data_IF_286974627885
#
_entry.id   IF_286974627885
#
_cell.length_a   1.000
_cell.length_b   1.000
_cell.length_c   1.000
_cell.angle_alpha   90.00
_cell.angle_beta   90.00
_cell.angle_gamma   90.00
#
_symmetry.space_group_name_H-M   'P 1'
#
loop_
_entity.id
_entity.type
_entity.pdbx_description
1 polymer ?
#
# COMPACT_ATOMS: atom_id res chain seq x y z
N UNK A 1 1.55 -6.29 1.59
CA UNK A 1 1.06 -4.99 2.25
C UNK A 1 0.99 -4.44 3.87
N UNK A 2 0.85 -5.60 4.39
CA UNK A 2 0.37 -5.46 6.00
C UNK A 2 2.46 -5.37 6.93
N UNK A 3 3.46 -6.17 5.78
CA UNK A 3 4.71 -6.39 6.51
C UNK A 3 5.72 -4.98 6.36
N UNK A 4 5.26 -4.24 5.51
CA UNK A 4 5.99 -2.82 4.98
C UNK A 4 5.65 -1.83 6.65
N UNK A 5 4.78 -1.49 6.73
CA UNK A 5 3.82 -0.66 7.66
C UNK A 5 3.74 -1.04 9.28
N UNK A 6 4.06 -2.55 9.35
CA UNK A 6 5.24 -3.10 10.58
C UNK A 6 6.69 -2.64 11.04
N UNK A 7 7.07 -3.22 9.86
CA UNK A 7 8.43 -3.16 9.85
C UNK A 7 9.02 -1.48 9.95
N UNK A 8 8.02 -0.59 9.33
CA UNK A 8 7.88 0.95 9.55
C UNK A 8 7.55 1.36 11.21
N UNK A 9 6.91 0.56 11.49
CA UNK A 9 6.52 1.09 13.01
C UNK A 9 7.70 0.38 14.14
N UNK A 10 8.43 -0.34 13.72
CA UNK A 10 8.88 -1.32 14.41
C UNK A 10 10.33 -0.11 14.13
N UNK A 11 10.74 0.15 13.19
CA UNK A 11 11.83 1.78 12.84
C UNK A 11 11.69 2.67 14.01
N UNK A 12 10.32 2.74 14.31
CA UNK A 12 10.30 4.27 14.36
C UNK A 12 9.98 4.03 16.43
N UNK A 13 9.87 2.83 16.64
CA UNK A 13 9.81 2.58 18.34
C UNK A 13 10.92 1.74 18.53
N UNK A 14 12.07 1.70 17.95
CA UNK A 14 13.48 1.70 18.13
C UNK A 14 13.83 2.89 18.26
N UNK A 15 13.51 3.79 17.28
CA UNK A 15 13.69 5.24 16.94
C UNK A 15 13.71 6.29 18.21
N UNK A 16 12.48 5.86 19.25
CA UNK A 16 11.79 7.08 19.90
C UNK A 16 10.91 7.77 19.10
N UNK A 17 10.51 7.42 18.25
CA UNK A 17 9.97 8.62 17.12
C UNK A 17 8.26 8.15 18.00
N UNK A 18 7.60 8.97 18.77
CA UNK A 18 6.30 8.77 18.82
C UNK A 18 5.33 8.67 17.74
N UNK A 19 4.59 7.78 17.28
CA UNK A 19 4.07 7.67 16.16
C UNK A 19 2.24 8.10 17.03
N UNK A 20 2.10 8.97 16.17
CA UNK A 20 0.43 9.55 16.23
C UNK A 20 -0.56 9.14 15.17
N UNK A 21 -2.09 8.61 15.79
CA UNK A 21 -2.54 7.87 15.10
C UNK A 21 -3.81 8.88 14.03
N UNK A 22 -4.30 9.22 14.97
CA UNK A 22 -5.32 10.42 15.05
C UNK A 22 -5.34 10.95 16.67
N UNK A 23 -5.68 12.33 16.38
CA UNK A 23 -6.14 13.32 17.63
C UNK A 23 -4.76 12.75 18.48
N UNK A 24 -5.00 12.58 20.07
CA UNK A 24 -4.08 11.90 20.96
C UNK A 24 -3.90 10.28 20.81
N UNK A 25 -4.12 9.84 20.16
CA UNK A 25 -4.12 8.61 20.35
C UNK A 25 -1.92 8.37 19.86
N UNK A 26 -1.80 8.10 20.45
CA UNK A 26 0.08 8.11 20.77
C UNK A 26 -0.03 5.97 20.48
N UNK A 27 0.90 5.16 19.16
CA UNK A 27 0.79 3.96 19.80
C UNK A 27 2.00 4.12 20.49
N UNK A 28 2.08 2.36 21.47
CA UNK A 28 2.80 2.43 22.34
C UNK A 28 3.97 1.53 21.29
N UNK A 29 5.42 1.77 22.04
CA UNK A 29 7.02 1.02 21.05
C UNK A 29 6.19 -0.25 21.43
N UNK A 30 6.87 -0.68 20.22
CA UNK A 30 6.82 -2.59 20.17
C UNK A 30 7.78 -3.32 20.29
N UNK A 31 9.04 -2.20 20.37
CA UNK A 31 10.57 -2.56 20.59
C UNK A 31 10.93 -1.90 21.02
N UNK A 32 12.46 -2.48 22.09
CA UNK A 32 13.16 -1.48 22.77
C UNK A 32 14.34 -0.76 21.64
N UNK A 33 14.57 0.46 22.72
CA UNK A 33 15.56 1.00 21.81
C UNK A 33 17.07 0.62 21.66
N UNK A 34 17.10 0.00 20.52
CA UNK A 34 18.46 -0.33 20.33
C UNK A 34 19.21 0.35 18.78
N UNK A 35 20.19 0.67 18.59
CA UNK A 35 21.10 1.34 17.37
C UNK A 35 21.38 -0.06 16.32
N UNK A 36 21.38 -1.30 16.64
CA UNK A 36 21.87 -2.16 16.09
C UNK A 36 20.57 -2.54 15.26
N UNK A 37 19.41 -3.02 16.16
CA UNK A 37 18.25 -2.73 15.67
C UNK A 37 17.36 -2.38 14.59
N UNK A 38 17.61 -0.98 14.79
CA UNK A 38 17.21 -0.16 14.15
C UNK A 38 17.71 -0.12 13.04
N UNK A 39 19.36 -0.58 12.21
CA UNK A 39 19.83 -0.62 11.53
C UNK A 39 19.71 -1.63 10.85
N UNK A 40 19.48 -2.68 11.44
CA UNK A 40 18.53 -3.73 10.66
C UNK A 40 17.43 -3.81 10.03
N UNK A 41 16.56 -3.68 10.94
CA UNK A 41 15.22 -2.69 10.34
C UNK A 41 15.15 -2.34 8.75
N UNK A 42 15.86 -1.39 9.32
CA UNK A 42 16.19 0.08 8.04
C UNK A 42 16.58 -0.69 6.51
N UNK A 43 17.20 -1.80 6.77
CA UNK A 43 18.07 -2.50 5.95
C UNK A 43 16.43 -3.40 5.14
N UNK A 44 15.94 -4.19 5.74
CA UNK A 44 14.96 -5.10 5.64
C UNK A 44 13.59 -3.96 5.02
N UNK A 45 13.46 -2.91 5.44
CA UNK A 45 12.42 -1.69 4.94
C UNK A 45 12.43 -2.10 3.75
N UNK A 46 13.78 -1.33 3.63
CA UNK A 46 14.23 -0.63 2.13
C UNK A 46 14.42 -2.26 1.26
N UNK A 47 14.63 -3.66 1.19
CA UNK A 47 14.88 -4.79 0.69
C UNK A 47 13.23 -4.72 0.25
N UNK A 48 12.41 -4.58 1.63
CA UNK A 48 11.07 -4.84 1.28
C UNK A 48 10.39 -3.96 0.26
N UNK A 49 10.55 -2.69 0.50
CA UNK A 49 10.01 -1.38 -0.39
C UNK A 49 10.50 -1.71 -1.93
N UNK A 50 11.81 -1.91 -2.00
CA UNK A 50 11.92 -2.04 -3.03
C UNK A 50 11.42 -3.73 -3.81
N UNK A 51 11.44 -4.69 -3.01
CA UNK A 51 10.43 -5.70 -3.83
C UNK A 51 9.19 -5.88 -3.59
N UNK A 52 8.33 -4.59 -2.83
CA UNK A 52 6.93 -4.15 -3.65
C UNK A 52 7.11 -3.58 -4.69
N UNK A 53 7.97 -2.63 -4.63
CA UNK A 53 7.82 -1.65 -5.85
C UNK A 53 7.71 -2.46 -7.33
N UNK A 54 9.12 -3.30 -7.01
CA UNK A 54 8.93 -4.59 -7.82
C UNK A 54 7.38 -4.83 -8.53
N UNK A 55 6.99 -5.70 -7.68
CA UNK A 55 5.82 -6.41 -7.61
C UNK A 55 4.86 -5.38 -8.47
N UNK A 56 4.77 -4.04 -8.58
CA UNK A 56 3.40 -3.47 -8.46
C UNK A 56 3.96 -2.84 -10.06
N UNK A 57 5.67 -2.83 -10.14
CA UNK A 57 5.85 -2.31 -11.74
C UNK A 57 5.34 -3.92 -12.42
N UNK A 58 5.30 -4.86 -12.16
CA UNK A 58 5.85 -5.95 -12.55
C UNK A 58 3.94 -6.26 -13.16
N UNK A 59 3.28 -5.85 -12.22
CA UNK A 59 1.73 -5.65 -11.91
C UNK A 59 1.03 -4.91 -13.24
N UNK A 60 1.26 -3.28 -13.08
CA UNK A 60 1.41 -2.32 -14.14
C UNK A 60 1.86 -2.57 -15.70
N UNK A 61 2.67 -3.19 -15.37
CA UNK A 61 3.75 -3.80 -16.92
C UNK A 61 2.92 -5.04 -17.74
N UNK A 62 1.91 -5.76 -16.69
CA UNK A 62 1.01 -6.73 -16.85
C UNK A 62 -0.22 -6.67 -17.16
N UNK A 63 -0.91 -5.21 -16.70
CA UNK A 63 -2.10 -4.31 -17.15
C UNK A 63 -1.94 -3.74 -17.90
N UNK A 64 -0.79 -3.00 -18.90
CA UNK A 64 -0.83 -2.59 -19.88
C UNK A 64 -0.36 -3.38 -21.15
N UNK A 65 0.40 -4.51 -20.78
CA UNK A 65 0.41 -5.52 -21.69
C UNK A 65 -0.79 -6.18 -22.12
N UNK A 66 -1.83 -6.54 -21.03
CA UNK A 66 -3.08 -6.96 -21.38
C UNK A 66 -3.89 -5.89 -22.24
N UNK A 67 -3.92 -4.82 -21.77
CA UNK A 67 -4.74 -3.35 -22.26
C UNK A 67 -4.39 -3.02 -23.51
N UNK A 68 -3.22 -3.13 -23.84
CA UNK A 68 -2.37 -2.63 -25.55
C UNK A 68 -2.39 -3.58 -26.19
N UNK A 69 -2.03 -4.74 -25.70
CA UNK A 69 -1.56 -5.98 -27.07
C UNK A 69 -2.57 -6.79 -27.11
N UNK A 70 -3.44 -7.42 -25.90
CA UNK A 70 -4.36 -8.42 -25.62
C UNK A 70 -6.02 -7.95 -25.91
N UNK A 71 -5.59 -6.76 -25.89
CA UNK A 71 -7.04 -5.84 -25.38
C UNK A 71 -8.10 -6.43 -25.05
N UNK A 72 -7.54 -7.06 -23.81
CA UNK A 72 -8.40 -7.30 -22.87
C UNK A 72 -8.96 -6.21 -22.02
N UNK A 73 -10.29 -6.31 -21.36
CA UNK A 73 -11.33 -5.91 -20.40
C UNK A 73 -10.53 -6.02 -18.83
N UNK A 74 -9.60 -6.29 -19.22
CA UNK A 74 -9.19 -6.72 -17.37
C UNK A 74 -8.75 -5.12 -16.40
N UNK A 75 -8.24 -3.98 -17.75
CA UNK A 75 -8.39 -2.71 -17.01
C UNK A 75 -9.12 -2.23 -16.76
N UNK A 76 -10.51 -2.73 -17.60
CA UNK A 76 -11.67 -2.01 -17.44
C UNK A 76 -12.48 -2.20 -16.17
N UNK A 77 -11.99 -3.59 -15.74
CA UNK A 77 -12.83 -4.07 -14.54
C UNK A 77 -12.70 -3.95 -13.16
N UNK A 78 -10.89 -2.92 -12.90
CA UNK A 78 -10.59 -2.37 -11.89
C UNK A 78 -11.47 -0.77 -12.38
N UNK A 79 -11.67 -0.50 -12.92
CA UNK A 79 -12.28 1.00 -13.45
C UNK A 79 -13.16 1.16 -12.01
N UNK A 80 -13.71 2.12 -11.99
CA UNK A 80 -14.58 2.80 -11.25
C UNK A 80 -16.37 2.15 -11.98
N UNK A 81 -16.82 1.15 -11.80
CA UNK A 81 -18.04 1.12 -12.63
C UNK A 81 -19.02 2.07 -12.93
N UNK A 82 -18.72 3.10 -13.75
CA UNK A 82 -19.85 4.26 -13.33
C UNK A 82 -21.24 4.02 -13.61
N UNK A 83 -22.22 4.27 -12.64
CA UNK A 83 -23.29 3.62 -12.32
C UNK A 83 -23.89 4.65 -13.39
N UNK A 84 -24.28 3.56 -14.88
CA UNK A 84 -25.55 4.75 -15.35
C UNK A 84 -26.83 4.40 -14.32
N UNK A 85 -26.96 6.32 -14.05
CA UNK A 85 -27.80 6.28 -13.23
C UNK A 85 -28.79 6.21 -14.40
N UNK A 86 -29.89 5.23 -14.02
CA UNK A 86 -31.37 4.61 -14.73
C UNK A 86 -32.02 5.76 -14.60
N UNK A 87 -32.43 7.08 -15.38
CA UNK A 87 -33.48 8.09 -15.27
C UNK A 87 -34.51 6.97 -15.08
N UNK A 88 -35.34 7.40 -14.41
CA UNK A 88 -36.67 6.06 -14.61
C UNK A 88 -37.58 7.30 -15.39
N UNK A 89 -38.00 6.82 -16.78
CA UNK A 89 -38.28 7.40 -17.41
C UNK A 89 -39.97 6.92 -16.92
N UNK A 90 -40.30 7.97 -16.04
CA UNK A 90 -42.03 7.54 -15.68
C UNK A 90 -42.88 8.59 -16.31
N UNK A 91 -43.62 8.03 -17.70
CA UNK A 91 -44.47 8.87 -18.47
C UNK A 91 -45.71 8.34 -18.17
N UNK A 92 -46.95 9.12 -17.62
CA UNK A 92 -48.12 8.97 -16.86
C UNK A 92 -48.61 9.91 -16.46
#
# INVERSE_FOLDING_TARGET
MLALPLVGWAILSAARYPVILAGPVVLPPILPQDTMLYAVLRRLHTVLAYGLFGVVLAHLGAALLHALIRRDEVVASMAPRRSRRREPTGGG
#
